data_IF_025681317306
#
_entry.id   IF_025681317306
#
_cell.length_a   1.000
_cell.length_b   1.000
_cell.length_c   1.000
_cell.angle_alpha   90.00
_cell.angle_beta   90.00
_cell.angle_gamma   90.00
#
_symmetry.space_group_name_H-M   'P 1'
#
loop_
_entity.id
_entity.type
_entity.pdbx_description
1 polymer ?
#
# COMPACT_ATOMS: atom_id res chain seq x y z
N UNK A 1 1.43 -17.21 23.36
CA UNK A 1 1.11 -16.03 23.75
C UNK A 1 -0.02 -15.63 24.95
N UNK A 2 0.86 -16.62 25.92
CA UNK A 2 0.31 -17.00 27.68
C UNK A 2 1.26 -16.80 28.22
N UNK A 3 2.98 -16.83 28.02
CA UNK A 3 4.24 -16.76 28.99
C UNK A 3 4.50 -15.58 29.30
N UNK A 4 3.88 -14.24 29.04
CA UNK A 4 4.41 -12.70 29.13
C UNK A 4 3.87 -12.13 30.47
N UNK A 5 2.74 -12.96 30.77
CA UNK A 5 2.02 -11.79 31.76
C UNK A 5 0.51 -12.68 32.17
N UNK A 6 0.77 -13.88 32.79
CA UNK A 6 -0.39 -14.67 33.76
C UNK A 6 -1.10 -13.86 34.55
N UNK A 7 -2.63 -13.89 33.80
CA UNK A 7 -3.27 -13.20 34.87
C UNK A 7 -4.47 -12.28 33.78
N UNK A 8 -4.14 -11.49 32.64
CA UNK A 8 -4.75 -10.63 32.09
C UNK A 8 -5.43 -11.12 30.84
N UNK A 9 -6.64 -10.54 30.74
CA UNK A 9 -7.27 -11.24 29.50
C UNK A 9 -7.07 -10.77 27.95
N UNK A 10 -6.73 -11.60 27.12
CA UNK A 10 -6.14 -11.07 25.72
C UNK A 10 -6.32 -9.99 24.93
N UNK A 11 -7.68 -9.07 25.32
CA UNK A 11 -8.67 -8.15 25.04
C UNK A 11 -8.11 -6.69 25.62
N UNK A 12 -6.78 -6.84 26.49
CA UNK A 12 -7.05 -5.83 27.45
C UNK A 12 -5.25 -5.55 25.84
N UNK A 13 -5.71 -3.83 25.94
CA UNK A 13 -4.56 -2.92 25.07
C UNK A 13 -4.00 -2.35 26.02
N UNK A 14 -2.19 -2.68 25.67
CA UNK A 14 -1.08 -1.92 26.43
C UNK A 14 -1.42 -2.28 28.03
N UNK A 15 -2.15 -3.54 28.35
CA UNK A 15 -1.82 -3.68 29.73
C UNK A 15 -2.57 -2.51 30.19
N UNK A 16 -3.71 -2.21 30.24
CA UNK A 16 -4.29 -0.78 30.55
C UNK A 16 -3.73 0.20 30.72
N UNK A 17 -2.30 0.50 30.33
CA UNK A 17 -1.69 1.55 30.23
C UNK A 17 -0.61 2.09 28.86
N UNK A 18 -1.69 2.61 27.96
CA UNK A 18 -1.14 3.23 27.00
C UNK A 18 -0.48 4.41 26.80
N UNK A 19 0.02 4.87 27.62
CA UNK A 19 0.77 5.92 28.23
C UNK A 19 2.62 5.51 28.43
N UNK A 20 2.41 4.36 28.84
CA UNK A 20 3.86 4.09 29.31
C UNK A 20 4.33 2.08 28.51
N UNK A 21 3.35 1.80 28.24
CA UNK A 21 3.32 0.30 27.34
C UNK A 21 2.91 0.55 25.67
N UNK A 22 4.10 0.52 25.07
CA UNK A 22 3.70 0.10 23.44
C UNK A 22 3.39 -1.24 23.87
N UNK A 23 2.16 -1.98 23.02
CA UNK A 23 2.01 -3.32 22.41
C UNK A 23 3.07 -3.95 21.46
N UNK A 24 4.41 -4.51 21.94
CA UNK A 24 5.21 -5.00 21.56
C UNK A 24 5.15 -5.58 20.54
N UNK A 25 3.62 -6.58 19.68
CA UNK A 25 3.66 -7.86 18.86
C UNK A 25 2.81 -7.58 17.54
N UNK A 26 2.80 -5.86 17.88
CA UNK A 26 2.53 -5.61 16.45
C UNK A 26 3.72 -4.92 15.71
N UNK A 27 4.10 -6.03 15.38
CA UNK A 27 5.57 -6.61 14.02
C UNK A 27 6.25 -5.26 13.75
N UNK A 28 7.70 -5.04 14.06
CA UNK A 28 8.13 -3.74 13.54
C UNK A 28 8.20 -3.69 12.10
N UNK A 29 8.73 -2.90 11.67
CA UNK A 29 9.24 -2.82 10.47
C UNK A 29 10.69 -3.54 9.82
N UNK A 30 11.10 -4.28 9.06
CA UNK A 30 12.24 -5.23 8.89
C UNK A 30 13.05 -4.65 7.92
N UNK A 31 14.51 -5.14 7.66
CA UNK A 31 14.86 -4.86 6.63
C UNK A 31 15.00 -5.62 5.69
N UNK A 32 15.84 -5.94 4.77
CA UNK A 32 16.04 -7.41 3.78
C UNK A 32 16.21 -8.61 4.52
N UNK A 33 17.33 -8.51 5.79
CA UNK A 33 17.41 -9.64 6.33
C UNK A 33 16.30 -10.20 7.40
N UNK A 34 15.56 -9.60 7.51
CA UNK A 34 14.55 -9.40 9.26
C UNK A 34 14.68 -8.80 10.30
N UNK A 35 15.78 -7.99 10.30
CA UNK A 35 16.12 -7.52 11.07
C UNK A 35 14.56 -6.62 11.46
N UNK A 36 14.77 -6.05 12.97
CA UNK A 36 13.68 -4.85 13.33
C UNK A 36 14.64 -3.54 13.04
N UNK A 37 13.71 -2.59 12.11
CA UNK A 37 13.79 -0.95 12.59
C UNK A 37 13.65 -0.18 13.50
N UNK A 38 14.26 0.07 14.49
CA UNK A 38 13.67 0.76 15.85
C UNK A 38 13.85 2.37 15.20
N UNK A 39 14.44 2.90 14.39
CA UNK A 39 14.97 4.46 13.65
C UNK A 39 14.66 4.50 12.21
N UNK A 40 13.19 5.15 12.11
CA UNK A 40 12.66 5.19 10.61
C UNK A 40 13.19 6.82 10.29
N UNK A 41 14.13 7.84 10.63
CA UNK A 41 14.58 8.65 10.37
C UNK A 41 15.29 8.64 8.64
N UNK A 42 15.79 7.69 8.28
CA UNK A 42 16.48 7.63 6.93
C UNK A 42 15.69 6.58 6.27
N UNK A 43 14.62 6.55 6.75
CA UNK A 43 13.53 5.14 5.53
C UNK A 43 13.01 6.30 4.87
N UNK A 44 13.15 6.07 3.79
CA UNK A 44 12.71 6.90 1.95
C UNK A 44 11.60 5.74 1.52
N UNK A 45 11.82 4.58 1.51
CA UNK A 45 10.97 3.73 1.50
C UNK A 45 10.13 2.82 1.80
N UNK A 46 8.70 2.73 1.88
CA UNK A 46 8.18 1.94 2.87
C UNK A 46 7.77 0.66 1.76
N UNK A 47 7.41 -0.67 1.84
CA UNK A 47 7.12 -1.98 0.95
C UNK A 47 6.18 -2.74 1.89
N UNK A 48 5.18 -2.29 1.61
CA UNK A 48 4.31 -3.78 1.44
C UNK A 48 4.10 -4.93 0.77
N UNK A 49 3.81 -6.46 1.32
CA UNK A 49 3.91 -7.23 0.49
C UNK A 49 2.69 -9.10 0.87
N UNK A 50 2.05 -9.17 0.13
CA UNK A 50 1.96 -10.67 0.42
C UNK A 50 3.12 -11.49 0.17
N UNK A 51 3.38 -12.38 1.29
CA UNK A 51 4.51 -13.52 1.39
C UNK A 51 4.76 -13.81 -0.57
N UNK A 52 3.80 -14.13 -1.05
CA UNK A 52 3.85 -14.61 -2.52
C UNK A 52 4.90 -13.98 -3.61
N UNK A 53 4.72 -12.25 -3.17
CA UNK A 53 5.34 -11.51 -3.35
C UNK A 53 6.97 -11.48 -2.77
N UNK A 54 7.44 -11.64 -1.97
CA UNK A 54 8.39 -11.42 -1.29
C UNK A 54 9.95 -11.42 -2.11
N UNK A 55 10.05 -11.91 -3.30
CA UNK A 55 11.24 -11.76 -3.59
C UNK A 55 11.36 -10.68 -4.57
N UNK A 56 10.22 -10.44 -5.24
CA UNK A 56 10.13 -9.10 -5.69
C UNK A 56 10.08 -7.77 -4.85
N UNK A 57 9.59 -7.91 -3.75
CA UNK A 57 9.67 -7.13 -2.41
C UNK A 57 11.23 -6.72 -2.36
N UNK A 58 11.94 -7.77 -2.72
CA UNK A 58 13.44 -7.64 -2.21
C UNK A 58 14.21 -6.97 -3.40
N UNK A 59 13.73 -7.33 -4.40
CA UNK A 59 14.54 -6.85 -5.68
C UNK A 59 14.03 -4.97 -5.67
N UNK A 60 12.67 -4.92 -5.07
CA UNK A 60 12.20 -3.42 -5.09
C UNK A 60 13.46 -2.82 -4.35
N UNK A 61 13.87 -3.45 -2.94
CA UNK A 61 14.10 -2.95 -1.90
C UNK A 61 15.99 -2.97 -2.03
N UNK A 62 16.12 -3.67 -3.22
CA UNK A 62 17.59 -3.54 -3.21
C UNK A 62 17.71 -2.11 -4.72
N UNK A 63 16.59 -2.33 -5.21
CA UNK A 63 16.53 -0.86 -6.53
C UNK A 63 16.34 0.49 -5.80
N UNK A 64 15.73 0.55 -4.57
CA UNK A 64 15.40 1.95 -3.87
C UNK A 64 16.44 1.91 -3.07
N UNK A 65 17.26 0.99 -2.32
CA UNK A 65 18.78 1.14 -1.39
C UNK A 65 19.39 1.58 -2.42
N UNK A 66 19.64 1.55 -3.59
CA UNK A 66 20.69 1.89 -4.35
C UNK A 66 20.43 3.42 -4.78
N UNK A 67 19.40 3.63 -4.76
CA UNK A 67 18.64 4.88 -5.13
C UNK A 67 18.77 6.16 -4.20
N UNK A 68 18.62 5.48 -3.03
CA UNK A 68 18.65 6.23 -1.49
C UNK A 68 19.27 5.69 -0.89
N UNK A 69 20.38 4.88 -0.73
CA UNK A 69 21.50 4.85 0.39
C UNK A 69 21.10 3.70 0.92
N UNK A 70 21.79 3.12 1.82
CA UNK A 70 21.70 1.94 2.59
C UNK A 70 20.78 2.44 3.83
N UNK A 71 19.73 1.44 4.22
CA UNK A 71 19.53 1.51 5.26
C UNK A 71 17.89 2.53 4.72
N UNK A 72 17.74 2.54 3.98
CA UNK A 72 16.45 3.62 3.34
C UNK A 72 15.42 2.94 3.55
N UNK A 73 15.05 2.07 3.50
CA UNK A 73 13.91 0.83 2.61
C UNK A 73 13.54 0.10 3.94
N UNK A 74 12.15 -0.25 4.30
CA UNK A 74 11.57 -1.41 5.21
C UNK A 74 10.80 -1.96 4.68
N UNK A 75 10.42 -3.00 4.77
CA UNK A 75 9.71 -4.21 4.56
C UNK A 75 8.45 -4.52 5.54
N UNK A 76 7.31 -4.94 5.11
CA UNK A 76 6.21 -5.45 5.86
C UNK A 76 5.71 -6.58 5.64
N UNK A 77 5.41 -7.52 5.60
CA UNK A 77 4.42 -8.73 5.34
C UNK A 77 2.92 -8.52 6.11
N UNK A 78 2.40 -7.60 6.43
CA UNK A 78 1.48 -7.73 6.92
C UNK A 78 0.07 -8.01 5.95
N UNK A 79 -0.38 -9.49 6.52
CA UNK A 79 -0.94 -9.99 5.60
C UNK A 79 -2.81 -10.23 6.68
N UNK A 80 -2.91 -9.41 7.57
CA UNK A 80 -4.04 -8.99 8.43
C UNK A 80 -4.41 -7.81 8.73
N UNK A 81 -5.95 -7.53 8.87
CA UNK A 81 -6.56 -5.88 8.59
C UNK A 81 -5.52 -5.12 10.13
N UNK A 82 -5.64 -6.15 10.78
CA UNK A 82 -4.85 -4.95 12.06
C UNK A 82 -3.34 -4.92 11.70
N UNK A 83 -2.73 -6.04 11.56
CA UNK A 83 -1.35 -5.83 10.84
C UNK A 83 -1.13 -4.61 10.05
N UNK A 84 -1.86 -4.71 8.41
CA UNK A 84 -1.81 -3.43 7.63
C UNK A 84 -1.99 -2.49 8.38
N UNK A 85 -2.65 -1.89 8.89
CA UNK A 85 -3.42 -0.94 10.01
C UNK A 85 -2.27 -0.19 11.19
N UNK A 86 -1.55 -1.02 11.46
CA UNK A 86 -0.37 -0.55 12.57
C UNK A 86 0.66 -0.15 11.86
N UNK A 87 1.12 -1.16 11.11
CA UNK A 87 2.34 -0.92 10.02
C UNK A 87 2.12 0.36 8.90
N UNK A 88 1.04 0.15 8.41
CA UNK A 88 0.28 1.76 7.71
C UNK A 88 0.60 3.15 8.73
N UNK A 89 -0.22 2.92 9.90
CA UNK A 89 0.22 3.95 11.08
C UNK A 89 1.69 4.12 11.44
N UNK A 90 2.36 2.89 11.45
CA UNK A 90 3.97 3.43 12.53
C UNK A 90 4.97 3.97 10.92
N UNK A 91 4.39 3.93 9.86
CA UNK A 91 5.09 4.11 8.85
C UNK A 91 5.78 6.38 8.90
N UNK A 92 7.14 5.74 9.65
CA UNK A 92 7.20 7.12 9.95
C UNK A 92 8.22 7.82 8.98
N UNK A 93 8.80 8.92 9.61
CA UNK A 93 10.32 9.99 8.79
C UNK A 93 9.88 11.08 8.35
N UNK A 94 10.30 11.82 7.82
CA UNK A 94 10.14 13.37 7.48
C UNK A 94 9.98 13.70 6.39
N UNK A 95 10.79 12.59 5.24
CA UNK A 95 11.26 12.80 4.05
C UNK A 95 10.79 11.42 3.39
N UNK A 96 9.41 10.90 3.41
CA UNK A 96 8.82 9.55 2.94
C UNK A 96 8.88 9.83 1.13
N UNK A 97 9.60 9.06 0.38
CA UNK A 97 9.69 9.10 -0.82
C UNK A 97 8.50 8.49 -1.63
N UNK A 98 8.33 6.90 -1.33
CA UNK A 98 7.87 5.86 -1.88
C UNK A 98 7.04 4.97 -0.99
N UNK A 99 5.67 4.30 -0.91
CA UNK A 99 5.16 3.50 -0.25
C UNK A 99 4.66 2.49 -1.68
N UNK A 100 4.90 1.16 -1.60
CA UNK A 100 4.52 0.16 -2.33
C UNK A 100 3.51 -0.68 -1.30
N UNK A 101 2.12 -1.38 -2.32
CA UNK A 101 1.48 -2.40 -1.86
C UNK A 101 1.77 -3.30 -2.72
N UNK A 102 2.21 -4.40 -2.34
CA UNK A 102 2.48 -5.31 -3.29
C UNK A 102 1.17 -6.38 -2.73
N UNK A 103 0.63 -6.28 -3.42
CA UNK A 103 -0.86 -7.52 -3.38
C UNK A 103 -1.45 -7.96 -4.40
N UNK A 104 -1.95 -8.80 -4.06
CA UNK A 104 -3.35 -9.37 -4.81
C UNK A 104 -4.54 -8.23 -4.42
N UNK A 105 -5.25 -8.14 -5.79
CA UNK A 105 -6.83 -7.55 -5.39
C UNK A 105 -7.67 -7.48 -6.69
N UNK A 106 -8.40 -6.66 -6.39
CA UNK A 106 -9.24 -5.87 -7.41
C UNK A 106 -9.76 -4.65 -7.59
N UNK A 107 -10.73 -4.37 -8.23
CA UNK A 107 -11.28 -2.66 -8.34
C UNK A 107 -11.16 -2.09 -7.57
N UNK A 108 -11.73 -2.76 -6.11
CA UNK A 108 -12.62 -2.01 -5.01
C UNK A 108 -11.76 -2.76 -3.45
N UNK A 109 -11.31 -3.79 -3.73
CA UNK A 109 -10.22 -4.65 -3.01
C UNK A 109 -9.18 -4.70 -3.05
N UNK A 110 -7.82 -4.17 -1.68
CA UNK A 110 -6.60 -5.18 -1.64
C UNK A 110 -6.67 -6.66 -0.66
N UNK A 111 -6.35 -7.23 -0.62
CA UNK A 111 -6.14 -8.54 -0.83
C UNK A 111 -4.99 -9.08 0.28
N UNK A 112 -5.19 -8.64 1.48
CA UNK A 112 -3.99 -9.39 1.88
C UNK A 112 -3.67 -10.65 2.64
N UNK A 113 -4.58 -11.61 2.60
CA UNK A 113 -4.60 -12.82 2.53
C UNK A 113 -6.01 -13.31 2.45
N UNK A 114 -6.00 -13.54 0.94
CA UNK A 114 -7.62 -14.25 0.93
C UNK A 114 -7.98 -15.32 1.04
N UNK A 115 -7.79 -16.12 1.45
CA UNK A 115 -8.02 -17.60 2.43
C UNK A 115 -8.34 -17.31 3.85
N UNK A 116 -7.65 -16.67 4.37
CA UNK A 116 -8.10 -16.09 5.20
C UNK A 116 -9.31 -14.89 5.76
N UNK A 117 -10.04 -14.69 4.59
CA UNK A 117 -10.75 -13.28 4.34
C UNK A 117 -10.35 -12.24 4.80
N UNK A 118 -9.13 -11.77 4.57
CA UNK A 118 -8.53 -10.01 5.33
C UNK A 118 -7.98 -9.53 4.03
N UNK A 119 -9.22 -8.29 4.05
CA UNK A 119 -8.68 -7.07 2.75
C UNK A 119 -9.35 -5.81 3.29
N UNK A 120 -8.66 -4.93 2.76
CA UNK A 120 -8.98 -3.46 2.76
C UNK A 120 -9.45 -3.14 1.38
N UNK A 121 -10.71 -2.34 1.96
CA UNK A 121 -11.69 -2.14 0.39
C UNK A 121 -12.16 -0.70 0.85
N UNK A 122 -12.68 -0.39 -0.46
CA UNK A 122 -12.50 1.34 -0.69
C UNK A 122 -14.38 1.14 -1.14
N UNK A 123 -15.07 0.37 -0.96
CA UNK A 123 -16.19 0.01 -0.93
C UNK A 123 -17.06 1.40 0.07
N UNK A 124 -16.79 1.39 1.46
CA UNK A 124 -17.31 2.48 2.27
C UNK A 124 -18.11 1.74 2.89
N UNK A 125 -18.20 0.69 3.48
CA UNK A 125 -19.38 -0.29 4.12
C UNK A 125 -18.80 -1.79 4.69
N UNK A 126 -17.74 -1.29 4.62
CA UNK A 126 -16.66 -2.63 5.16
C UNK A 126 -17.15 -3.84 4.59
N UNK A 127 -16.99 -4.10 3.35
CA UNK A 127 -17.35 -5.47 2.68
C UNK A 127 -16.64 -4.87 1.37
N UNK A 128 -15.91 -6.24 1.06
CA UNK A 128 -15.23 -6.39 -0.71
C UNK A 128 -16.88 -6.31 -1.56
N UNK A 129 -16.18 -5.60 -2.83
CA UNK A 129 -17.42 -5.78 -3.46
C UNK A 129 -17.79 -6.71 -4.60
N UNK A 130 -17.31 -7.41 -4.53
CA UNK A 130 -17.00 -9.23 -5.37
C UNK A 130 -18.32 -10.10 -4.48
N UNK A 131 -17.44 -10.35 -3.08
CA UNK A 131 -17.72 -11.42 -2.25
C UNK A 131 -18.54 -11.11 -1.09
N UNK A 132 -18.84 -9.37 -1.08
CA UNK A 132 -19.39 -9.03 0.31
C UNK A 132 -18.56 -9.10 1.67
N UNK A 133 -17.31 -9.55 1.50
CA UNK A 133 -16.89 -10.42 2.83
C UNK A 133 -16.43 -9.21 3.38
N UNK A 134 -16.16 -9.30 4.73
CA UNK A 134 -16.04 -8.40 5.77
C UNK A 134 -14.12 -7.55 5.62
N UNK A 135 -13.79 -6.47 5.62
CA UNK A 135 -12.76 -5.67 5.08
C UNK A 135 -12.97 -4.32 6.02
N UNK A 136 -11.29 -3.99 6.23
CA UNK A 136 -11.95 -2.70 6.77
C UNK A 136 -11.41 -1.89 5.66
N UNK A 137 -11.89 -0.41 5.72
CA UNK A 137 -12.33 1.00 4.83
C UNK A 137 -11.25 1.40 4.49
N UNK A 138 -10.47 1.81 3.53
CA UNK A 138 -9.70 2.84 3.25
C UNK A 138 -10.09 3.98 4.49
N UNK A 139 -10.95 4.59 4.13
CA UNK A 139 -11.79 5.64 4.84
C UNK A 139 -10.95 5.26 6.75
N UNK A 140 -11.23 4.59 6.90
CA UNK A 140 -10.83 3.82 8.52
C UNK A 140 -9.72 3.39 8.77
N UNK A 141 -8.98 3.06 8.02
CA UNK A 141 -6.96 3.08 7.97
C UNK A 141 -6.97 4.28 8.74
N UNK A 142 -6.34 4.07 10.05
CA UNK A 142 -5.44 5.18 10.45
C UNK A 142 -4.29 6.35 9.99
N UNK A 143 -4.43 7.39 10.09
CA UNK A 143 -3.59 8.46 9.92
C UNK A 143 -1.93 7.95 10.02
N UNK A 144 -1.29 8.12 8.72
CA UNK A 144 0.19 7.93 8.85
C UNK A 144 1.06 8.51 9.46
N UNK A 145 2.22 8.24 10.17
CA UNK A 145 3.12 9.33 11.58
C UNK A 145 3.78 10.15 10.73
N UNK A 146 3.99 9.61 9.80
CA UNK A 146 5.33 10.11 8.66
C UNK A 146 4.86 11.31 7.99
N UNK A 147 5.65 11.60 7.21
CA UNK A 147 5.77 12.77 6.19
C UNK A 147 5.26 12.30 4.64
N UNK A 148 3.90 11.72 4.12
CA UNK A 148 3.73 11.20 2.87
C UNK A 148 3.59 12.44 1.79
N UNK A 149 3.75 13.61 1.97
CA UNK A 149 3.19 15.47 1.18
C UNK A 149 3.99 15.21 -0.09
N UNK A 150 4.91 14.56 0.36
CA UNK A 150 6.30 14.22 -1.18
C UNK A 150 6.14 12.92 -1.94
N UNK A 151 5.29 11.84 -1.10
CA UNK A 151 5.30 10.95 -1.66
C UNK A 151 4.73 10.33 -2.83
N UNK A 152 5.17 9.35 -3.36
CA UNK A 152 4.41 8.18 -4.11
C UNK A 152 3.93 7.13 -3.62
N UNK A 153 2.23 6.74 -3.85
CA UNK A 153 1.97 5.79 -3.71
C UNK A 153 1.65 4.71 -4.51
N UNK A 154 2.25 3.60 -4.20
CA UNK A 154 2.23 2.69 -5.63
C UNK A 154 1.67 1.21 -5.28
N UNK A 155 0.41 1.06 -5.76
CA UNK A 155 -0.71 0.16 -5.66
C UNK A 155 -0.53 -0.89 -6.84
N UNK A 156 0.95 -1.70 -6.54
CA UNK A 156 1.12 -2.62 -7.32
C UNK A 156 -0.19 -4.04 -7.08
N UNK A 157 -1.61 -3.85 -7.12
CA UNK A 157 -2.86 -4.45 -7.33
C UNK A 157 -3.27 -4.74 -8.38
N UNK A 158 -3.76 -5.79 -8.62
CA UNK A 158 -4.45 -6.14 -10.28
C UNK A 158 -5.78 -4.94 -9.87
N UNK A 159 -6.22 -3.95 -11.27
CA UNK A 159 -7.01 -3.85 -11.37
C UNK A 159 -7.47 -2.43 -10.54
N UNK A 160 -6.53 -2.23 -9.68
CA UNK A 160 -6.39 -1.04 -8.57
C UNK A 160 -7.11 0.08 -9.07
N UNK A 161 -7.41 0.54 -10.54
CA UNK A 161 -8.26 1.53 -10.80
C UNK A 161 -9.01 1.31 -12.11
N UNK A 162 -9.59 0.39 -11.95
CA UNK A 162 -10.93 -0.49 -13.49
C UNK A 162 -12.24 0.29 -12.89
N UNK A 163 -12.20 1.07 -13.91
CA UNK A 163 -13.79 1.72 -14.04
C UNK A 163 -15.29 0.94 -14.81
N UNK A 164 -14.31 -0.25 -15.30
CA UNK A 164 -15.34 -0.54 -16.08
C UNK A 164 -16.40 -1.61 -15.64
N UNK A 165 -15.88 -1.88 -14.48
CA UNK A 165 -16.70 -2.87 -13.30
C UNK A 165 -17.60 -1.58 -12.42
N UNK A 166 -18.64 -2.66 -12.44
CA UNK A 166 -19.37 -1.93 -11.47
C UNK A 166 -18.82 -2.13 -9.63
N UNK A 167 -19.24 -0.89 -9.72
CA UNK A 167 -18.66 -0.16 -8.35
C UNK A 167 -19.76 -0.11 -7.10
N UNK A 168 -19.83 -0.72 -6.45
CA UNK A 168 -20.44 -1.09 -4.90
C UNK A 168 -19.62 0.28 -4.09
N UNK A 169 -21.20 0.75 -2.57
CA UNK A 169 -20.61 1.57 -2.17
C UNK A 169 -20.16 2.93 -2.62
N UNK A 170 -19.41 3.31 -1.89
CA UNK A 170 -18.75 4.65 -2.61
C UNK A 170 -18.25 5.16 -3.81
N UNK A 171 -18.30 4.06 -5.06
CA UNK A 171 -18.31 4.37 -6.11
C UNK A 171 -16.86 5.00 -6.12
N UNK A 172 -15.33 4.52 -5.63
CA UNK A 172 -14.78 4.71 -5.87
C UNK A 172 -13.73 3.35 -5.74
N UNK A 173 -12.48 3.43 -6.94
CA UNK A 173 -12.04 2.25 -7.08
C UNK A 173 -10.87 2.45 -5.84
N UNK A 174 -10.22 1.31 -5.60
CA UNK A 174 -8.96 1.43 -4.45
C UNK A 174 -8.09 2.34 -4.31
N UNK A 175 -7.66 2.84 -5.83
CA UNK A 175 -6.73 4.02 -6.24
C UNK A 175 -7.46 5.39 -5.70
N UNK A 176 -8.90 5.13 -6.30
CA UNK A 176 -9.63 6.77 -5.89
C UNK A 176 -10.27 6.65 -4.34
N UNK A 177 -10.03 5.95 -3.41
CA UNK A 177 -10.03 5.77 -2.13
C UNK A 177 -8.84 6.24 -1.24
N UNK A 178 -7.91 5.66 -1.72
CA UNK A 178 -6.56 6.18 -1.09
C UNK A 178 -6.04 7.38 -1.49
N UNK A 179 -6.13 7.78 -2.20
CA UNK A 179 -6.43 9.10 -2.98
C UNK A 179 -7.24 10.60 -2.52
N UNK A 180 -8.17 10.17 -2.01
CA UNK A 180 -9.34 10.79 -1.40
C UNK A 180 -9.12 11.21 0.14
N UNK A 181 -8.86 9.88 0.96
CA UNK A 181 -8.16 9.55 2.49
C UNK A 181 -6.83 10.23 2.73
N UNK A 182 -5.69 10.23 2.25
CA UNK A 182 -4.29 10.53 2.06
C UNK A 182 -3.86 11.08 1.29
N UNK A 183 -3.14 12.58 1.80
CA UNK A 183 -2.27 13.17 0.92
C UNK A 183 -0.91 13.03 0.55
N UNK A 184 -1.19 12.00 -0.64
CA UNK A 184 0.10 11.69 -1.00
C UNK A 184 0.11 12.59 -1.94
N UNK A 185 1.30 13.05 -2.79
CA UNK A 185 1.89 13.52 -3.85
C UNK A 185 0.62 12.94 -4.89
N UNK A 186 1.51 11.88 -5.21
CA UNK A 186 1.14 11.05 -6.33
C UNK A 186 1.00 9.56 -6.22
N UNK A 187 -0.27 9.06 -6.90
CA UNK A 187 -0.89 7.55 -6.26
C UNK A 187 -0.95 7.07 -8.09
N UNK A 188 -0.08 5.85 -7.63
CA UNK A 188 -0.19 5.44 -9.00
C UNK A 188 -0.86 4.00 -9.04
N UNK A 189 -1.78 3.78 -9.58
CA UNK A 189 -2.53 2.59 -9.80
C UNK A 189 -2.83 1.92 -11.23
N UNK A 190 -3.85 1.05 -11.75
CA UNK A 190 -4.31 0.48 -13.16
C UNK A 190 -5.20 0.11 -13.80
N UNK A 191 -5.93 -0.09 -14.37
CA UNK A 191 -7.11 -0.58 -15.09
C UNK A 191 -6.89 -1.84 -14.79
N UNK A 192 -5.84 -2.45 -15.75
CA UNK A 192 -5.05 -4.09 -15.41
C UNK A 192 -4.76 -5.10 -14.57
N UNK A 193 -4.80 -6.27 -15.12
CA UNK A 193 -3.98 -6.87 -14.58
C UNK A 193 -2.39 -7.24 -14.42
N UNK A 194 -2.16 -7.35 -12.87
CA UNK A 194 -0.61 -7.27 -12.56
C UNK A 194 0.19 -8.43 -13.02
N UNK A 195 1.46 -8.29 -13.52
CA UNK A 195 1.94 -9.13 -13.53
C UNK A 195 3.66 -9.43 -13.26
N UNK A 196 4.44 -10.04 -12.88
CA UNK A 196 5.47 -10.12 -12.12
C UNK A 196 5.95 -11.36 -13.17
N UNK A 197 7.10 -10.38 -14.00
CA UNK A 197 8.11 -11.46 -14.73
C UNK A 197 8.75 -12.54 -13.86
N UNK A 198 8.68 -13.28 -13.20
CA UNK A 198 9.34 -14.54 -12.90
C UNK A 198 10.74 -14.63 -13.05
N UNK A 199 10.59 -14.57 -14.38
CA UNK A 199 12.19 -15.11 -14.98
C UNK A 199 12.53 -13.78 -14.92
N UNK A 200 12.30 -12.69 -15.28
CA UNK A 200 13.34 -11.25 -14.74
C UNK A 200 13.06 -10.70 -13.55
N UNK A 201 12.58 -10.95 -12.61
CA UNK A 201 12.36 -10.38 -11.26
C UNK A 201 12.03 -8.76 -11.59
N UNK A 202 11.77 -8.36 -12.43
CA UNK A 202 11.60 -7.01 -12.30
C UNK A 202 11.00 -6.13 -11.31
N UNK A 203 11.36 -5.10 -10.46
CA UNK A 203 11.31 -4.58 -9.55
C UNK A 203 9.96 -4.30 -9.49
N UNK A 204 9.76 -3.23 -10.20
CA UNK A 204 8.37 -3.46 -11.24
C UNK A 204 7.09 -4.01 -11.73
N UNK A 205 6.02 -4.51 -11.19
CA UNK A 205 5.29 -5.77 -12.38
C UNK A 205 5.58 -5.13 -13.61
N UNK A 206 5.46 -5.73 -14.75
CA UNK A 206 4.78 -5.45 -16.01
C UNK A 206 3.55 -5.54 -15.91
N UNK A 207 2.45 -5.32 -17.39
CA UNK A 207 1.24 -5.34 -17.76
C UNK A 207 1.22 -6.63 -18.60
N UNK A 208 -0.03 -7.55 -18.60
CA UNK A 208 0.00 -8.80 -19.74
C UNK A 208 0.36 -7.72 -21.19
N UNK A 209 1.01 -8.11 -22.01
CA UNK A 209 1.93 -7.54 -23.16
C UNK A 209 0.58 -6.99 -24.28
N UNK A 210 -0.42 -5.96 -23.95
CA UNK A 210 -1.28 -5.55 -24.73
C UNK A 210 -2.61 -4.99 -24.27
N UNK A 211 -1.95 -4.58 -23.01
CA UNK A 211 -3.22 -3.57 -22.29
C UNK A 211 -2.46 -2.69 -21.42
N UNK A 212 -2.74 -1.00 -21.26
CA UNK A 212 -2.77 -0.14 -20.21
C UNK A 212 -1.76 0.76 -20.17
N UNK A 213 -2.09 1.81 -19.57
CA UNK A 213 -0.44 2.46 -19.29
C UNK A 213 -0.72 2.19 -17.57
N UNK A 214 0.07 2.94 -16.92
CA UNK A 214 0.11 3.47 -15.70
C UNK A 214 -1.15 4.49 -15.12
N UNK A 215 -1.79 4.28 -14.31
CA UNK A 215 -2.79 5.50 -13.98
C UNK A 215 -2.18 6.60 -12.90
N UNK A 216 -2.21 7.40 -12.79
CA UNK A 216 -1.63 8.49 -11.93
C UNK A 216 -2.80 9.19 -11.62
N UNK A 217 -3.06 9.79 -9.96
CA UNK A 217 -3.77 10.79 -9.27
C UNK A 217 -2.69 11.83 -8.78
N UNK A 218 -3.16 12.45 -8.43
CA UNK A 218 -2.23 13.97 -7.97
C UNK A 218 -1.50 14.56 -8.90
N UNK A 219 -0.26 15.72 -8.17
CA UNK A 219 0.42 16.18 -9.24
C UNK A 219 1.41 15.43 -10.02
N UNK A 220 1.42 15.59 -11.15
CA UNK A 220 2.07 15.00 -12.09
C UNK A 220 3.09 15.28 -11.99
N UNK A 221 3.93 13.97 -12.29
CA UNK A 221 5.39 13.64 -12.50
C UNK A 221 6.32 14.30 -13.71
N UNK A 222 6.21 15.65 -13.66
CA UNK A 222 6.61 16.52 -14.85
C UNK A 222 5.59 16.48 -15.85
N UNK A 223 4.78 17.51 -16.62
CA UNK A 223 4.56 17.95 -17.90
C UNK A 223 6.13 18.50 -18.24
N UNK A 224 6.16 18.04 -19.41
CA UNK A 224 7.36 19.02 -20.08
C UNK A 224 6.53 20.09 -20.54
N UNK A 225 7.32 21.11 -20.64
CA UNK A 225 7.07 22.30 -20.66
C UNK A 225 5.47 22.97 -21.64
N UNK A 226 4.65 23.33 -21.92
CA UNK A 226 4.61 24.59 -21.48
C UNK A 226 2.75 25.14 -20.98
N UNK A 227 2.75 26.20 -20.45
CA UNK A 227 1.45 27.13 -20.36
C UNK A 227 0.16 26.80 -20.95
N UNK A 228 -0.40 26.22 -19.98
CA UNK A 228 -2.40 26.65 -20.03
C UNK A 228 -3.10 25.73 -18.90
N UNK A 229 -4.00 26.35 -18.17
CA UNK A 229 -4.31 25.80 -17.14
C UNK A 229 -5.43 24.75 -16.85
N UNK A 230 -5.19 24.66 -15.39
CA UNK A 230 -5.73 23.00 -14.88
C UNK A 230 -7.39 22.92 -15.03
N UNK A 231 -7.51 22.12 -15.96
CA UNK A 231 -8.68 21.15 -15.64
C UNK A 231 -8.17 19.79 -15.41
N UNK A 232 -8.87 19.36 -14.27
CA UNK A 232 -8.50 17.43 -14.24
C UNK A 232 -9.15 17.03 -15.22
N UNK A 233 -7.91 16.68 -16.00
CA UNK A 233 -7.57 15.41 -17.03
C UNK A 233 -7.50 13.93 -16.47
N UNK A 234 -8.34 13.62 -16.75
CA UNK A 234 -8.24 11.61 -17.09
C UNK A 234 -7.68 11.99 -18.41
N UNK A 235 -6.56 11.18 -17.89
CA UNK A 235 -5.32 10.76 -19.58
C UNK A 235 -5.62 9.63 -19.22
N UNK A 236 -6.68 8.74 -20.37
CA UNK A 236 -6.48 7.80 -21.19
C UNK A 236 -5.64 8.08 -21.60
N UNK A 237 -4.61 7.15 -21.72
CA UNK A 237 -3.52 7.07 -23.77
C UNK A 237 -3.74 6.28 -24.45
N UNK A 238 -4.80 6.32 -24.96
CA UNK A 238 -5.53 5.70 -26.12
C UNK A 238 -4.73 4.89 -27.04
N UNK A 239 -4.43 3.72 -27.37
CA UNK A 239 -3.74 3.29 -28.27
C UNK A 239 -4.78 3.14 -29.65
N UNK A 240 -3.68 3.97 -30.46
CA UNK A 240 -4.49 4.14 -31.81
C UNK A 240 -5.05 2.73 -32.53
N UNK A 241 -6.05 3.20 -33.40
CA UNK A 241 -6.84 2.62 -34.59
C UNK A 241 -5.33 2.20 -35.54
#
# INVERSE_FOLDING_TARGET
MMDVYPGISPYNYCNWNPVIFVDPDGRDWKDIYGNIISDHSNIKVYIFYDPCFKKQSEKMYEVAERKYGKGSVALSDATTRSDFAQDWHDMAGSDIQEVNLNYHGSNQALHLDANKKEYITSTGNGKTNRSGTSATNVQDLPSISGNISNATLNINSCHSNEHNKKLKGSKLTLMGAFYQKFSFKTIRGTADAVRYRWITRTPEPGRLLLSGAWDYLGVNPAKRSNNTPVIPLYYQTGGMK
#
